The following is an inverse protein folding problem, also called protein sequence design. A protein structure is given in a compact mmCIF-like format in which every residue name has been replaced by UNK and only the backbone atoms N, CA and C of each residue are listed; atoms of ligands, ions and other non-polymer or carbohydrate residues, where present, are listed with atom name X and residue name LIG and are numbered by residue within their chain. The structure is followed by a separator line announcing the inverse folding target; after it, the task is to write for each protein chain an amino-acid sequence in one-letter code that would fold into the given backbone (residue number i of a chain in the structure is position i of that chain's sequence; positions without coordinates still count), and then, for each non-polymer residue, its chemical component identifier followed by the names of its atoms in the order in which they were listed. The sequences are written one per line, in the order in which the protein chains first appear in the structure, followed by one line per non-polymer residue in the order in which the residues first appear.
data_IF_655177604115
#
_entry.id   IF_655177604115
#
_cell.length_a   1.000
_cell.length_b   1.000
_cell.length_c   1.000
_cell.angle_alpha   90.00
_cell.angle_beta   90.00
_cell.angle_gamma   90.00
#
_symmetry.space_group_name_H-M   'P 1'
#
loop_
_entity.id
_entity.type
_entity.pdbx_description
1 polymer ?
#
# COMPACT_ATOMS: atom_id res chain seq x y z
N UNK A 1 25.00 -19.00 -20.72
CA UNK A 1 23.74 -19.05 -20.02
C UNK A 1 23.39 -18.62 -18.47
N UNK A 2 23.08 -17.10 -18.20
CA UNK A 2 23.09 -16.86 -17.06
C UNK A 2 21.63 -16.77 -16.43
N UNK A 3 21.50 -17.65 -15.22
CA UNK A 3 20.42 -17.76 -14.80
C UNK A 3 19.33 -16.25 -14.83
N UNK A 4 18.48 -15.97 -15.11
CA UNK A 4 17.63 -14.85 -14.60
C UNK A 4 16.91 -15.06 -13.27
N UNK A 5 16.76 -14.67 -11.95
CA UNK A 5 16.20 -14.53 -11.34
C UNK A 5 14.53 -14.15 -11.50
N UNK A 6 14.03 -15.31 -11.64
CA UNK A 6 12.44 -14.97 -11.91
C UNK A 6 10.94 -14.34 -11.05
N UNK A 7 11.80 -13.65 -10.41
CA UNK A 7 11.04 -12.70 -8.94
C UNK A 7 10.88 -11.29 -9.58
N UNK A 8 9.72 -11.43 -10.51
CA UNK A 8 9.85 -9.54 -10.99
C UNK A 8 9.17 -9.72 -9.24
N UNK A 9 9.09 -9.08 -8.48
CA UNK A 9 8.76 -8.24 -7.53
C UNK A 9 7.70 -7.11 -8.44
N UNK A 10 6.64 -7.58 -8.05
CA UNK A 10 5.78 -6.76 -8.80
C UNK A 10 5.56 -5.55 -8.75
N UNK A 11 5.99 -4.59 -9.52
CA UNK A 11 5.83 -3.37 -9.03
C UNK A 11 4.53 -2.51 -9.74
N UNK A 12 3.52 -2.63 -7.88
CA UNK A 12 2.67 -2.28 -8.20
C UNK A 12 2.61 -0.80 -8.36
N UNK A 13 1.87 0.01 -9.48
CA UNK A 13 1.80 1.08 -9.12
C UNK A 13 1.17 1.85 -7.99
N UNK A 14 2.00 2.84 -7.98
CA UNK A 14 1.41 3.49 -6.75
C UNK A 14 -0.51 4.21 -6.78
N UNK A 15 -0.66 4.32 -7.58
CA UNK A 15 -2.05 4.73 -8.04
C UNK A 15 -2.50 3.56 -7.87
N UNK A 16 -2.21 2.30 -7.64
CA UNK A 16 -2.89 0.84 -7.47
C UNK A 16 -2.97 0.37 -6.01
N UNK A 17 -1.60 0.92 -5.53
CA UNK A 17 -1.37 0.73 -4.06
C UNK A 17 -2.86 1.70 -3.41
N UNK A 18 -2.65 3.10 -3.60
CA UNK A 18 -3.74 4.01 -3.21
C UNK A 18 -4.90 2.96 -3.43
N UNK A 19 -5.33 2.13 -4.55
CA UNK A 19 -6.62 2.15 -4.50
C UNK A 19 -6.83 0.97 -3.93
N UNK A 20 -6.11 -0.13 -4.21
CA UNK A 20 -6.18 -1.15 -3.02
C UNK A 20 -6.49 -0.93 -1.36
N UNK A 21 -5.47 0.08 -1.41
CA UNK A 21 -6.02 0.90 0.31
C UNK A 21 -6.97 1.18 0.71
N UNK A 22 -7.41 2.07 -0.24
CA UNK A 22 -8.51 2.53 -0.10
C UNK A 22 -10.26 1.78 -0.30
N UNK A 23 -10.07 0.91 -1.11
CA UNK A 23 -10.92 -0.19 -1.56
C UNK A 23 -11.01 -1.42 -0.31
N UNK A 24 -10.02 -1.82 0.22
CA UNK A 24 -9.57 -3.29 1.97
C UNK A 24 -10.03 -1.78 2.88
N UNK A 25 -9.57 -0.69 3.10
CA UNK A 25 -9.95 0.19 4.23
C UNK A 25 -11.75 -0.02 3.77
N UNK A 26 -12.35 0.43 3.20
CA UNK A 26 -13.61 0.55 3.36
C UNK A 26 -14.38 -0.86 3.04
N UNK A 27 -14.06 -2.26 3.19
CA UNK A 27 -14.43 -3.31 3.58
C UNK A 27 -13.98 -3.41 5.08
N UNK A 28 -13.21 -3.32 5.76
CA UNK A 28 -12.41 -3.57 7.33
C UNK A 28 -13.64 -2.04 7.75
N UNK A 29 -14.37 -1.02 7.52
CA UNK A 29 -14.74 -0.35 7.94
C UNK A 29 -16.27 -0.88 7.84
N UNK A 30 -17.03 -1.39 7.06
CA UNK A 30 -17.77 -1.94 6.95
C UNK A 30 -17.99 -3.11 7.44
N UNK A 31 -16.99 -4.12 8.38
CA UNK A 31 -17.07 -5.36 9.16
C UNK A 31 -17.81 -6.47 8.45
N UNK A 32 -17.35 -6.58 7.10
CA UNK A 32 -17.76 -7.21 6.13
C UNK A 32 -17.57 -8.58 6.15
N UNK A 33 -17.95 -10.48 5.94
CA UNK A 33 -17.26 -11.15 6.19
C UNK A 33 -16.04 -11.75 5.85
N UNK A 34 -15.33 -10.48 4.94
CA UNK A 34 -13.67 -10.55 4.50
C UNK A 34 -12.92 -9.99 5.01
N UNK A 35 -13.06 -9.71 6.13
CA UNK A 35 -12.18 -8.59 7.04
C UNK A 35 -10.84 -9.42 7.30
N UNK A 36 -10.78 -10.79 7.31
CA UNK A 36 -8.77 -10.82 7.40
C UNK A 36 -8.43 -10.74 6.16
N UNK A 37 -8.85 -11.13 5.04
CA UNK A 37 -8.39 -11.14 3.82
C UNK A 37 -7.98 -9.48 3.65
N UNK A 38 -8.82 -8.80 3.73
CA UNK A 38 -9.12 -6.98 3.51
C UNK A 38 -7.91 -6.49 4.76
N UNK A 39 -8.06 -7.03 5.45
CA UNK A 39 -6.69 -6.80 6.80
C UNK A 39 -5.12 -6.98 5.96
N UNK A 40 -5.06 -8.22 5.49
CA UNK A 40 -3.99 -8.81 5.07
C UNK A 40 -3.19 -8.01 3.62
N UNK A 41 -4.08 -7.64 2.85
CA UNK A 41 -4.10 -6.71 1.62
C UNK A 41 -3.82 -5.01 2.29
N UNK A 42 -4.43 -5.01 3.42
CA UNK A 42 -4.07 -3.47 3.70
C UNK A 42 -2.92 -3.37 4.55
N UNK A 43 -1.77 -4.54 4.98
CA UNK A 43 -1.16 -4.31 5.47
C UNK A 43 0.41 -4.43 4.32
N UNK A 44 -0.06 -5.56 3.61
CA UNK A 44 0.87 -5.33 2.03
C UNK A 44 0.88 -3.80 1.84
N UNK A 45 -0.35 -3.80 1.25
CA UNK A 45 -0.39 -2.12 0.74
C UNK A 45 0.39 -1.24 1.02
N UNK A 46 0.21 -0.61 2.91
CA UNK A 46 1.02 -0.56 3.81
C UNK A 46 2.46 -0.29 3.62
N UNK A 47 3.04 -1.66 3.76
CA UNK A 47 4.66 -2.22 3.65
C UNK A 47 4.74 -1.59 1.81
N UNK A 48 4.45 -1.77 1.14
CA UNK A 48 4.61 -1.22 -0.40
C UNK A 48 4.46 -0.05 0.05
N UNK A 49 3.83 1.26 0.12
CA UNK A 49 3.72 2.40 0.34
C UNK A 49 5.12 2.92 1.24
N UNK A 50 5.37 2.24 2.37
CA UNK A 50 6.73 2.62 2.75
C UNK A 50 8.03 2.44 2.19
N UNK A 51 7.94 1.03 1.57
CA UNK A 51 9.00 1.02 0.68
C UNK A 51 8.78 1.86 -0.55
N UNK A 52 8.47 2.18 -1.11
CA UNK A 52 7.80 3.56 -1.90
C UNK A 52 8.47 4.81 -1.32
N UNK A 53 8.31 5.16 -0.48
CA UNK A 53 8.66 6.89 0.68
C UNK A 53 10.09 6.36 1.35
N UNK A 54 10.69 5.65 1.75
CA UNK A 54 11.90 5.17 2.27
C UNK A 54 12.53 4.68 1.74
N UNK A 55 12.16 3.97 0.69
CA UNK A 55 13.31 3.15 -0.39
C UNK A 55 13.55 1.75 0.80
N UNK A 56 14.28 0.97 -0.15
CA UNK A 56 14.93 -0.02 0.56
C UNK A 56 16.27 -0.40 1.22
N UNK A 57 17.07 -1.01 1.55
CA UNK A 57 18.79 -1.21 2.18
C UNK A 57 19.41 -1.00 0.43
N UNK A 58 18.89 -1.93 -0.33
CA UNK A 58 19.53 -1.13 -1.62
C UNK A 58 19.16 -0.12 -2.77
N UNK A 59 18.24 0.25 -2.44
CA UNK A 59 17.19 1.12 -3.42
C UNK A 59 17.28 2.28 -2.84
N UNK A 60 17.53 3.77 -3.17
CA UNK A 60 17.09 5.34 -3.17
C UNK A 60 15.65 5.19 -3.20
N UNK A 61 14.39 5.95 -2.63
CA UNK A 61 13.27 6.25 -3.25
C UNK A 61 13.12 6.72 -4.76
N UNK A 62 12.11 5.93 -5.64
CA UNK A 62 12.64 6.80 -6.64
C UNK A 62 11.44 7.72 -6.70
N UNK A 63 11.98 9.35 -7.05
CA UNK A 63 11.29 10.50 -7.08
C UNK A 63 10.34 10.34 -7.74
N UNK A 64 10.17 9.78 -8.56
CA UNK A 64 8.70 9.76 -10.00
C UNK A 64 7.76 9.11 -8.99
N UNK A 65 8.23 7.81 -8.60
CA UNK A 65 6.75 6.90 -7.54
C UNK A 65 6.53 8.03 -6.29
N UNK A 66 7.20 8.55 -6.15
CA UNK A 66 7.08 9.16 -4.65
C UNK A 66 6.31 9.88 -4.84
N UNK A 67 6.44 11.20 -6.03
CA UNK A 67 5.49 12.17 -6.23
C UNK A 67 4.44 11.79 -7.00
N UNK A 68 4.03 10.42 -7.63
CA UNK A 68 2.69 9.83 -8.29
C UNK A 68 2.03 9.23 -6.41
N UNK A 69 2.80 8.86 -5.48
CA UNK A 69 2.45 8.32 -4.46
C UNK A 69 1.48 9.89 -3.34
N UNK A 70 1.98 10.46 -3.66
CA UNK A 70 1.97 11.56 -2.87
C UNK A 70 0.52 12.40 -3.47
N UNK A 71 0.62 12.45 -4.53
CA UNK A 71 -0.64 13.07 -5.77
C UNK A 71 -1.74 12.31 -5.53
N UNK A 72 -2.05 11.09 -5.62
CA UNK A 72 -2.66 10.09 -5.67
C UNK A 72 -3.34 9.95 -4.49
N UNK A 73 -2.17 9.84 -2.74
CA UNK A 73 -3.01 10.30 -1.33
C UNK A 73 -3.90 11.59 -1.15
N UNK A 74 -3.23 12.33 -1.86
CA UNK A 74 -4.09 13.79 -1.92
C UNK A 74 -5.34 13.62 -2.60
N UNK A 75 -5.35 13.13 -3.60
CA UNK A 75 -6.92 13.23 -4.86
C UNK A 75 -7.54 11.90 -4.48
N UNK A 76 -7.51 10.97 -3.36
CA UNK A 76 -8.31 10.09 -3.26
C UNK A 76 -8.48 10.23 -1.69
N UNK A 77 -8.17 11.59 -1.05
CA UNK A 77 -8.28 11.80 0.43
C UNK A 77 -8.01 10.35 1.50
N UNK A 78 -7.02 9.45 1.03
CA UNK A 78 -6.56 8.54 1.24
C UNK A 78 -5.77 8.50 2.92
N UNK A 79 -4.97 10.06 3.01
CA UNK A 79 -4.56 10.64 4.26
C UNK A 79 -5.42 10.12 5.29
N UNK A 80 -6.38 11.12 5.55
CA UNK A 80 -7.87 11.21 6.06
C UNK A 80 -8.90 9.90 6.87
N UNK A 81 -8.95 9.10 5.80
CA UNK A 81 -9.30 7.89 5.61
C UNK A 81 -8.93 6.88 6.81
N UNK A 82 -7.09 6.73 6.36
CA UNK A 82 -6.52 6.01 6.87
C UNK A 82 -6.40 6.47 8.78
N UNK A 83 -6.23 8.01 8.92
CA UNK A 83 -6.23 8.50 10.62
C UNK A 83 -7.84 7.93 10.72
N UNK A 84 -9.00 8.14 10.21
CA UNK A 84 -10.24 8.04 10.77
C UNK A 84 -10.49 6.09 10.66
N UNK A 85 -9.68 5.67 10.11
CA UNK A 85 -10.19 4.28 10.06
C UNK A 85 -8.75 3.48 10.90
N UNK A 86 -8.18 4.22 11.52
CA UNK A 86 -7.04 3.34 12.09
C UNK A 86 -7.07 2.57 13.05
N UNK A 87 -7.83 2.41 14.13
CA UNK A 87 -8.62 1.75 14.77
C UNK A 87 -8.63 0.14 13.96
N UNK A 88 -9.26 0.24 13.08
CA UNK A 88 -9.16 -0.94 12.24
C UNK A 88 -8.24 -1.27 11.32
N UNK A 89 -6.70 -1.23 11.72
CA UNK A 89 -5.51 -1.71 11.20
C UNK A 89 -4.97 -2.21 12.48
N UNK A 90 -4.46 -3.58 11.97
CA UNK A 90 -3.61 -4.46 12.76
C UNK A 90 -2.53 -3.65 12.90
N UNK A 91 -1.93 -4.21 13.98
CA UNK A 91 -0.41 -4.06 14.29
C UNK A 91 0.35 -4.61 13.32
N UNK A 92 1.42 -4.22 12.71
CA UNK A 92 2.86 -4.97 12.38
C UNK A 92 3.06 -6.11 13.29
N UNK A 93 2.98 -7.18 13.13
CA UNK A 93 3.80 -8.20 14.33
C UNK A 93 5.47 -8.57 13.42
#
# INVERSE_FOLDING_TARGET
MKKMPLFSKSHKNPAEIVKILKDNLAILEKQDKKTDKASEEVSKSLQAMKEILCGTNEKEPPTEAVAQLAQELYSSGLLVTLIADLQLIDFEV
#
